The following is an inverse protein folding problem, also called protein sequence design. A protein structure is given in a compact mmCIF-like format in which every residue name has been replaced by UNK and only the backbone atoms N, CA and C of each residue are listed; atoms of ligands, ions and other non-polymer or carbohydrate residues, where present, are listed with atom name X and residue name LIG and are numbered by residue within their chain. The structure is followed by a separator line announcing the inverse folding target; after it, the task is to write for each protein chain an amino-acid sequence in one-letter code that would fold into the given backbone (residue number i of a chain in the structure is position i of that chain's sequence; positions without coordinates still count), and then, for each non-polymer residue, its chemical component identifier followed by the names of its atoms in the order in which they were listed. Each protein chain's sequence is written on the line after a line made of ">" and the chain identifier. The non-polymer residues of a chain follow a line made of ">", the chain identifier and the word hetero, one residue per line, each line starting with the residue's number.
data_IF_790326405355
#
_entry.id   IF_790326405355
#
_cell.length_a   1.000
_cell.length_b   1.000
_cell.length_c   1.000
_cell.angle_alpha   90.00
_cell.angle_beta   90.00
_cell.angle_gamma   90.00
#
_symmetry.space_group_name_H-M   'P 1'
#
loop_
_entity.id
_entity.type
_entity.pdbx_description
1 polymer ?
#
# COMPACT_ATOMS: atom_id res chain seq x y z
N UNK A 1 22.08 13.26 30.23
CA UNK A 1 21.56 11.78 29.62
C UNK A 1 20.04 11.84 29.94
N UNK A 2 18.91 11.81 29.62
CA UNK A 2 18.41 11.04 28.89
C UNK A 2 17.44 11.21 27.40
N UNK A 3 17.17 12.52 27.18
CA UNK A 3 16.46 12.86 25.82
C UNK A 3 16.74 11.43 24.47
N UNK A 4 18.19 11.52 24.51
CA UNK A 4 18.79 9.99 24.00
C UNK A 4 18.49 8.89 24.27
N UNK A 5 17.77 8.65 25.34
CA UNK A 5 16.97 7.41 25.06
C UNK A 5 16.13 7.20 25.23
N UNK A 6 14.75 8.47 25.26
CA UNK A 6 13.43 8.48 24.59
C UNK A 6 13.53 7.93 22.64
N UNK A 7 14.40 8.76 22.51
CA UNK A 7 14.70 8.39 20.66
C UNK A 7 14.67 6.96 20.61
N UNK A 8 15.55 6.22 21.67
CA UNK A 8 15.25 4.96 21.08
C UNK A 8 14.33 4.14 21.02
N UNK A 9 13.32 4.71 22.26
CA UNK A 9 11.85 3.51 22.16
C UNK A 9 11.22 4.05 20.61
N UNK A 10 11.45 5.16 19.99
CA UNK A 10 10.64 5.38 18.28
C UNK A 10 11.26 5.07 17.15
N UNK A 11 12.34 4.02 17.55
CA UNK A 11 13.75 3.61 16.55
C UNK A 11 13.41 2.53 16.36
N UNK A 12 11.87 2.05 16.38
CA UNK A 12 11.93 0.72 15.60
C UNK A 12 11.15 0.99 14.37
N UNK A 13 12.04 0.88 13.23
CA UNK A 13 11.90 0.75 12.32
C UNK A 13 10.96 -0.56 11.94
N UNK A 14 9.75 -0.25 11.86
CA UNK A 14 9.16 -0.94 11.66
C UNK A 14 8.99 -1.39 10.36
N UNK A 15 9.54 -2.64 10.09
CA UNK A 15 9.31 -3.24 9.14
C UNK A 15 8.03 -4.28 8.63
N UNK A 16 7.16 -2.56 7.85
CA UNK A 16 5.84 -2.86 6.99
C UNK A 16 5.80 -4.40 6.39
N UNK A 17 7.12 -4.58 6.12
CA UNK A 17 7.01 -6.01 5.56
C UNK A 17 6.66 -7.39 5.77
N UNK A 18 6.62 -7.12 7.33
CA UNK A 18 6.76 -8.19 7.72
C UNK A 18 5.63 -7.75 9.44
N UNK A 19 4.07 -7.60 9.18
CA UNK A 19 3.75 -7.36 10.40
C UNK A 19 3.32 -9.02 10.70
N UNK A 20 4.40 -9.38 11.54
CA UNK A 20 3.67 -10.73 12.23
C UNK A 20 2.74 -11.00 12.84
N UNK A 21 1.18 -11.24 12.12
CA UNK A 21 0.36 -11.13 12.58
C UNK A 21 -0.69 -11.51 11.48
N UNK A 22 -1.22 -12.58 10.92
CA UNK A 22 -1.74 -13.62 10.62
C UNK A 22 -3.11 -12.50 9.95
N UNK A 23 -3.12 -11.55 8.61
CA UNK A 23 -4.35 -11.27 8.03
C UNK A 23 -4.10 -9.80 7.84
N UNK A 24 -2.87 -8.87 8.09
CA UNK A 24 -2.94 -7.62 7.51
C UNK A 24 -1.37 -7.48 6.83
N UNK A 25 -1.36 -7.92 5.60
CA UNK A 25 -0.37 -7.66 4.33
C UNK A 25 -1.30 -6.11 3.67
N UNK A 26 -0.04 -5.33 3.80
CA UNK A 26 -0.26 -3.88 3.49
C UNK A 26 -0.06 -4.05 1.46
N UNK A 27 -1.15 -4.24 0.73
CA UNK A 27 -0.76 -4.68 -0.56
C UNK A 27 -0.35 -3.17 -1.26
N UNK A 28 0.10 -3.54 -2.75
CA UNK A 28 0.98 -2.62 -3.90
C UNK A 28 -0.03 -1.74 -4.06
N UNK A 29 0.12 -0.99 -4.27
CA UNK A 29 -0.48 0.06 -4.75
C UNK A 29 0.52 1.46 -5.43
N UNK A 30 -0.65 2.01 -6.69
CA UNK A 30 0.70 2.71 -7.19
C UNK A 30 0.66 4.55 -6.59
N UNK A 31 1.46 5.14 -6.38
CA UNK A 31 1.85 6.61 -5.97
C UNK A 31 1.85 7.56 -6.48
N UNK A 32 2.02 7.59 -7.96
CA UNK A 32 1.60 8.61 -9.20
C UNK A 32 1.27 8.72 -10.49
N UNK A 33 0.02 7.61 -10.00
CA UNK A 33 -0.85 7.47 -11.42
C UNK A 33 -1.73 7.66 -11.99
N UNK A 34 -2.62 8.53 -10.69
CA UNK A 34 -3.34 9.46 -11.24
C UNK A 34 -3.43 10.76 -10.58
N UNK A 35 -4.62 12.18 -10.82
CA UNK A 35 -4.53 13.13 -10.22
C UNK A 35 -6.01 13.60 -10.41
N UNK A 36 -6.06 15.13 -10.23
CA UNK A 36 -7.56 15.54 -10.18
C UNK A 36 -7.64 15.53 -11.74
N UNK A 37 -6.93 16.10 -12.65
CA UNK A 37 -6.74 16.22 -13.64
C UNK A 37 -7.49 14.42 -15.01
N UNK A 38 -7.15 13.46 -14.30
CA UNK A 38 -7.34 12.38 -15.04
C UNK A 38 -8.05 11.24 -14.45
N UNK A 39 -8.71 11.68 -13.09
CA UNK A 39 -9.26 10.45 -11.92
C UNK A 39 -10.95 10.03 -12.56
N UNK A 40 -11.07 10.69 -13.81
CA UNK A 40 -12.27 9.73 -14.66
C UNK A 40 -11.89 8.64 -15.63
N UNK A 41 -10.49 9.14 -15.99
CA UNK A 41 -10.02 8.38 -17.00
C UNK A 41 -9.03 7.40 -16.72
N UNK A 42 -7.99 7.68 -15.81
CA UNK A 42 -7.05 6.61 -15.23
C UNK A 42 -7.44 4.83 -14.82
N UNK A 43 -8.56 5.29 -13.60
CA UNK A 43 -9.13 4.33 -13.12
C UNK A 43 -9.84 3.51 -13.88
N UNK A 44 -10.59 3.78 -14.77
CA UNK A 44 -11.64 3.15 -15.86
C UNK A 44 -11.15 2.37 -16.42
N UNK A 45 -10.05 2.56 -16.88
CA UNK A 45 -9.12 1.53 -17.33
C UNK A 45 -9.44 -0.22 -16.83
N UNK A 46 -9.12 -1.06 -17.57
CA UNK A 46 -9.33 -2.33 -17.59
C UNK A 46 -8.10 -2.95 -17.53
N UNK A 47 -6.67 -2.53 -18.09
CA UNK A 47 -5.62 -3.00 -17.85
C UNK A 47 -4.87 -2.37 -16.22
N UNK A 48 -3.81 -3.13 -16.07
CA UNK A 48 -3.24 -3.10 -15.05
C UNK A 48 -2.49 -1.88 -15.10
N UNK A 49 -1.92 -1.54 -14.04
CA UNK A 49 -1.03 0.15 -13.91
C UNK A 49 0.35 -0.61 -14.05
N UNK A 50 1.19 0.30 -14.89
CA UNK A 50 2.44 -0.36 -15.20
C UNK A 50 3.46 0.15 -14.38
N UNK A 51 4.54 -0.82 -14.39
CA UNK A 51 5.47 -0.86 -13.18
C UNK A 51 6.16 0.22 -12.98
N UNK A 52 6.05 1.81 -13.99
CA UNK A 52 6.70 2.78 -13.65
C UNK A 52 5.53 3.95 -12.42
N UNK A 53 4.40 3.49 -12.79
CA UNK A 53 3.22 3.84 -12.18
C UNK A 53 3.37 3.64 -10.35
N UNK A 54 3.82 2.60 -10.04
CA UNK A 54 4.77 2.35 -8.59
C UNK A 54 6.01 3.05 -8.21
N UNK A 55 6.44 3.80 -9.39
CA UNK A 55 7.56 4.55 -8.81
C UNK A 55 7.05 6.02 -7.52
N UNK A 56 8.00 5.73 -6.80
CA UNK A 56 7.55 7.03 -5.94
C UNK A 56 8.63 8.29 -6.02
N UNK A 57 8.02 9.56 -6.48
CA UNK A 57 8.83 11.04 -6.95
C UNK A 57 9.24 11.33 -5.57
N UNK A 58 8.62 11.24 -4.52
CA UNK A 58 8.45 11.52 -3.14
C UNK A 58 9.20 10.75 -2.30
N UNK A 59 9.40 9.83 -1.92
CA UNK A 59 10.37 8.69 -1.77
C UNK A 59 11.70 7.99 -2.48
N UNK A 60 11.77 8.93 -3.44
CA UNK A 60 13.06 8.41 -3.97
C UNK A 60 12.88 6.59 -4.46
N UNK A 61 11.56 5.71 -4.54
CA UNK A 61 12.02 4.41 -4.63
C UNK A 61 11.06 3.88 -6.13
N UNK A 62 11.81 2.58 -6.22
CA UNK A 62 10.90 1.57 -7.49
C UNK A 62 10.41 0.44 -7.29
N UNK A 63 9.69 -0.12 -7.46
CA UNK A 63 8.98 -1.39 -7.44
C UNK A 63 9.73 -2.53 -7.71
N UNK A 64 10.06 -3.78 -7.04
CA UNK A 64 10.80 -4.59 -7.10
C UNK A 64 10.22 -5.87 -8.51
N UNK A 65 10.95 -6.04 -9.32
CA UNK A 65 10.06 -6.87 -10.33
C UNK A 65 8.97 -8.10 -9.75
N UNK A 66 10.03 -8.78 -8.41
CA UNK A 66 9.00 -9.77 -7.86
C UNK A 66 7.83 -8.78 -6.82
N UNK A 67 7.77 -7.90 -6.88
CA UNK A 67 6.56 -7.20 -6.13
C UNK A 67 5.54 -6.29 -7.10
N UNK A 68 6.23 -6.28 -8.45
CA UNK A 68 5.32 -6.34 -9.79
C UNK A 68 4.98 -7.39 -10.03
N UNK A 69 5.36 -8.31 -10.01
CA UNK A 69 4.86 -9.43 -10.59
C UNK A 69 3.55 -10.12 -9.25
N UNK A 70 3.80 -9.64 -8.29
CA UNK A 70 2.73 -10.23 -6.95
C UNK A 70 1.56 -9.19 -6.90
N UNK A 71 1.39 -8.03 -7.73
CA UNK A 71 0.13 -6.79 -8.07
C UNK A 71 -0.09 -7.67 -9.61
N UNK A 72 0.47 -7.96 -10.49
CA UNK A 72 -0.36 -8.33 -11.52
C UNK A 72 -1.06 -9.40 -10.99
N UNK A 73 -0.93 -10.10 -10.21
CA UNK A 73 -1.19 -11.30 -10.06
C UNK A 73 -3.25 -11.09 -8.98
N UNK A 74 -2.58 -10.21 -8.08
CA UNK A 74 -3.82 -10.09 -8.06
C UNK A 74 -4.75 -8.77 -8.70
N UNK A 75 -4.16 -8.22 -9.33
CA UNK A 75 -4.84 -7.35 -10.31
C UNK A 75 -6.27 -7.34 -11.10
N UNK A 76 -5.76 -9.21 -11.52
CA UNK A 76 -6.86 -9.87 -12.20
C UNK A 76 -8.11 -10.23 -11.49
N UNK A 77 -7.83 -9.83 -10.64
CA UNK A 77 -9.36 -10.25 -9.23
C UNK A 77 -10.67 -9.17 -10.02
N UNK A 78 -9.96 -8.04 -10.47
CA UNK A 78 -10.85 -7.00 -10.49
C UNK A 78 -11.30 -6.73 -12.02
N UNK A 79 -12.28 -6.02 -12.39
CA UNK A 79 -12.37 -5.85 -13.76
C UNK A 79 -11.73 -4.56 -14.52
N UNK A 80 -11.57 -3.16 -13.66
CA UNK A 80 -10.84 -1.94 -13.62
C UNK A 80 -10.02 -1.57 -12.40
N UNK A 81 -9.47 -0.39 -12.47
CA UNK A 81 -8.69 -0.01 -11.76
C UNK A 81 -9.54 0.99 -10.85
N UNK A 82 -10.75 0.97 -10.69
CA UNK A 82 -12.03 1.66 -9.78
C UNK A 82 -11.96 0.24 -9.04
N UNK A 83 -12.28 -1.12 -9.28
CA UNK A 83 -12.81 -2.00 -8.36
C UNK A 83 -11.50 -2.32 -7.62
N UNK A 84 -9.88 -2.52 -8.12
CA UNK A 84 -9.06 -2.26 -7.54
C UNK A 84 -8.95 -1.56 -6.36
N UNK A 85 -8.73 -0.46 -6.75
CA UNK A 85 -8.95 0.81 -5.44
C UNK A 85 -10.09 0.93 -4.76
N UNK A 86 -10.87 0.58 -4.51
CA UNK A 86 -12.28 0.84 -3.44
C UNK A 86 -12.37 -0.23 -3.09
N UNK A 87 -11.55 -1.63 -3.09
CA UNK A 87 -10.94 -2.72 -2.42
C UNK A 87 -10.03 -2.44 -1.60
N UNK A 88 -9.09 -1.88 -1.82
CA UNK A 88 -7.78 -1.36 -1.34
C UNK A 88 -8.31 -0.32 -0.27
N UNK A 89 -9.03 0.37 -0.63
CA UNK A 89 -9.69 1.57 0.66
C UNK A 89 -10.45 1.09 1.36
N UNK A 90 -11.33 -0.28 1.19
CA UNK A 90 -11.72 -0.82 2.13
C UNK A 90 -11.56 -1.71 3.26
N UNK A 91 -10.27 -2.27 2.81
CA UNK A 91 -9.49 -2.84 3.47
C UNK A 91 -8.15 -1.62 4.45
N UNK A 92 -8.21 -0.55 4.07
CA UNK A 92 -7.58 0.04 4.72
C UNK A 92 -8.35 0.49 5.65
N UNK A 93 -9.60 0.76 4.91
CA UNK A 93 -10.27 1.52 6.19
C UNK A 93 -10.67 0.28 7.16
N UNK A 94 -11.13 -0.83 6.89
CA UNK A 94 -11.25 -1.99 7.65
C UNK A 94 -10.13 -1.81 9.28
N UNK A 95 -8.80 -2.20 8.30
CA UNK A 95 -7.92 -2.11 9.45
C UNK A 95 -7.68 -0.85 10.33
N UNK A 96 -8.06 0.22 9.82
CA UNK A 96 -7.58 1.24 10.53
C UNK A 96 -9.02 1.36 11.85
N UNK A 97 -10.36 0.55 11.53
CA UNK A 97 -11.32 0.76 12.42
C UNK A 97 -11.38 -0.97 13.05
N UNK A 98 -10.80 -1.51 12.76
CA UNK A 98 -10.29 -2.85 13.56
C UNK A 98 -9.80 -3.00 15.14
N UNK A 99 -10.72 -3.15 15.65
CA UNK A 99 -9.99 -2.98 17.24
C UNK A 99 -8.72 -3.62 17.76
N UNK A 100 -7.93 -3.18 18.27
CA UNK A 100 -6.80 -3.53 18.47
C UNK A 100 -7.21 -4.42 19.98
N UNK A 101 -6.52 -5.61 19.58
CA UNK A 101 -6.01 -6.34 20.42
C UNK A 101 -4.98 -6.46 21.74
N UNK A 102 -5.46 -5.57 22.47
CA UNK A 102 -4.59 -5.35 23.61
C UNK A 102 -4.76 -6.15 24.47
N UNK A 103 -3.42 -7.53 24.64
CA UNK A 103 -3.75 -8.26 26.15
C UNK A 103 -3.14 -7.24 27.30
N UNK A 104 -4.21 -7.37 27.77
CA UNK A 104 -3.71 -7.21 29.17
C UNK A 104 -3.52 -8.38 30.16
#
# INVERSE_FOLDING_TARGET
>A
MELRQEAKGFGVTVDLSSANGNDSKKDIFPYDSFNTENINDVPSNSEPYMMEDFNSSLKNTKISQKDYKIYLQDAKRFKNRWDNLQYYNGQDTYIMVKPLKIQI
#
